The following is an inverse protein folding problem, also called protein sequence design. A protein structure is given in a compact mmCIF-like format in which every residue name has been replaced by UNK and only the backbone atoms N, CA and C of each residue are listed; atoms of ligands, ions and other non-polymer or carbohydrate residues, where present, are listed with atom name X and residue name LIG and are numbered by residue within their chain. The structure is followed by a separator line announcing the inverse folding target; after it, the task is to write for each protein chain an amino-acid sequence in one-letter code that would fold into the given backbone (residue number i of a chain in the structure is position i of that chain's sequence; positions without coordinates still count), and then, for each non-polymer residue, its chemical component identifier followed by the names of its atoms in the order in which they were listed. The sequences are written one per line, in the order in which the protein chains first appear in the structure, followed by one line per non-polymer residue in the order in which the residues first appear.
data_IF_547508189444
#
_entry.id   IF_547508189444
#
_cell.length_a   1.000
_cell.length_b   1.000
_cell.length_c   1.000
_cell.angle_alpha   90.00
_cell.angle_beta   90.00
_cell.angle_gamma   90.00
#
_symmetry.space_group_name_H-M   'P 1'
#
loop_
_entity.id
_entity.type
_entity.pdbx_description
1 polymer ?
#
# COMPACT_ATOMS: atom_id res chain seq x y z
N UNK A 1 9.96 -15.21 -5.34
CA UNK A 1 8.74 -15.80 -4.40
C UNK A 1 9.19 -15.39 -3.41
N UNK A 2 7.95 -14.94 -2.32
CA UNK A 2 8.49 -15.51 -0.79
C UNK A 2 9.25 -16.65 -0.35
N UNK A 3 10.43 -16.27 0.39
CA UNK A 3 11.01 -17.41 1.14
C UNK A 3 10.42 -18.74 1.22
N UNK A 4 10.25 -20.15 0.85
CA UNK A 4 10.12 -21.56 1.10
C UNK A 4 8.86 -21.72 -0.14
N UNK A 5 8.57 -21.36 -1.07
CA UNK A 5 7.32 -21.07 -2.31
C UNK A 5 8.45 -21.15 -3.16
N UNK A 6 7.93 -22.47 -4.09
CA UNK A 6 8.48 -22.42 -5.33
C UNK A 6 8.82 -21.56 -6.45
N UNK A 7 9.99 -21.66 -6.89
CA UNK A 7 10.22 -20.24 -7.90
C UNK A 7 9.28 -21.23 -9.43
N UNK A 8 9.02 -21.98 -9.78
CA UNK A 8 7.86 -22.54 -10.79
C UNK A 8 6.65 -21.64 -11.00
N UNK A 9 6.42 -21.00 -9.61
CA UNK A 9 5.36 -20.06 -9.64
C UNK A 9 5.17 -18.76 -10.44
N UNK A 10 6.38 -17.68 -10.49
CA UNK A 10 7.03 -17.21 -10.76
C UNK A 10 7.08 -16.85 -12.27
N UNK A 11 6.92 -15.75 -13.07
CA UNK A 11 7.18 -15.46 -14.29
C UNK A 11 8.66 -16.01 -14.68
N UNK A 12 8.86 -16.28 -16.13
CA UNK A 12 10.14 -16.87 -16.94
C UNK A 12 11.55 -15.55 -16.93
N UNK A 13 13.16 -15.80 -15.40
CA UNK A 13 13.66 -15.02 -15.46
C UNK A 13 14.73 -15.44 -16.09
N UNK A 14 15.70 -14.95 -15.92
CA UNK A 14 16.89 -15.20 -16.67
C UNK A 14 17.62 -14.42 -18.34
N UNK A 15 16.91 -13.54 -18.09
CA UNK A 15 17.11 -12.26 -19.45
C UNK A 15 15.99 -13.10 -20.85
N UNK A 16 15.05 -14.21 -20.50
CA UNK A 16 14.95 -14.82 -21.53
C UNK A 16 13.26 -13.96 -22.13
N UNK A 17 13.56 -13.70 -23.45
CA UNK A 17 12.62 -12.70 -24.64
C UNK A 17 11.07 -13.66 -24.32
N UNK A 18 9.86 -13.10 -23.93
CA UNK A 18 8.71 -13.12 -24.33
C UNK A 18 7.53 -12.42 -24.23
N UNK A 19 6.30 -12.43 -23.99
CA UNK A 19 5.54 -11.43 -24.29
C UNK A 19 5.48 -10.39 -23.11
N UNK A 20 5.31 -9.20 -23.01
CA UNK A 20 4.60 -8.01 -21.77
C UNK A 20 3.86 -8.98 -20.74
N UNK A 21 2.91 -9.49 -21.09
CA UNK A 21 2.23 -9.88 -19.95
C UNK A 21 2.75 -11.22 -19.52
N UNK A 22 3.46 -11.85 -19.60
CA UNK A 22 4.01 -13.17 -19.04
C UNK A 22 5.46 -12.44 -18.83
N UNK A 23 5.87 -11.34 -18.56
CA UNK A 23 6.62 -10.37 -18.04
C UNK A 23 6.98 -9.40 -17.01
N UNK A 24 5.87 -8.71 -16.53
CA UNK A 24 5.62 -7.94 -16.02
C UNK A 24 4.67 -8.35 -14.67
N UNK A 25 3.91 -9.35 -14.68
CA UNK A 25 3.93 -10.11 -13.23
C UNK A 25 4.65 -10.88 -12.77
N UNK A 26 4.99 -10.61 -11.50
CA UNK A 26 5.57 -11.66 -10.43
C UNK A 26 5.23 -12.92 -10.95
N UNK A 27 4.25 -13.14 -10.83
CA UNK A 27 3.79 -14.85 -11.20
C UNK A 27 2.43 -15.23 -12.10
N UNK A 28 3.27 -16.47 -12.60
CA UNK A 28 2.51 -16.91 -14.09
C UNK A 28 0.77 -16.76 -13.61
N UNK A 29 0.20 -16.91 -14.22
CA UNK A 29 -1.38 -16.45 -14.61
C UNK A 29 -2.00 -18.04 -14.42
N UNK A 30 -1.12 -18.97 -14.92
CA UNK A 30 -1.30 -20.10 -14.25
C UNK A 30 -1.26 -20.78 -12.67
N UNK A 31 -0.82 -20.16 -12.07
CA UNK A 31 -0.46 -19.75 -10.77
C UNK A 31 -1.69 -18.70 -9.46
N UNK A 32 -2.11 -19.30 -8.63
CA UNK A 32 -2.67 -18.50 -7.55
C UNK A 32 -1.85 -17.95 -6.96
N UNK A 33 -1.50 -16.55 -6.88
CA UNK A 33 -0.02 -15.97 -6.15
C UNK A 33 -0.11 -16.10 -4.85
N UNK A 34 -0.73 -16.20 -4.23
CA UNK A 34 -0.82 -15.99 -2.62
C UNK A 34 -0.78 -17.50 -2.04
N UNK A 35 -0.03 -17.67 -0.64
CA UNK A 35 -0.51 -18.62 -0.05
C UNK A 35 -2.01 -18.63 0.60
N UNK A 36 -2.93 -17.74 0.01
CA UNK A 36 -4.25 -17.49 1.07
C UNK A 36 -3.98 -17.10 2.10
N UNK A 37 -3.06 -17.08 2.73
CA UNK A 37 -3.16 -17.17 4.35
C UNK A 37 -1.66 -15.93 4.64
N UNK A 38 -1.63 -14.42 4.42
CA UNK A 38 -0.83 -13.63 4.53
C UNK A 38 -2.44 -12.20 4.49
N UNK A 39 -1.22 -11.32 5.22
CA UNK A 39 -1.78 -9.75 5.29
C UNK A 39 -0.72 -8.51 4.16
N UNK A 40 -1.16 -7.62 4.03
CA UNK A 40 -0.85 -6.47 3.37
C UNK A 40 -0.72 -5.45 3.53
N UNK A 41 0.14 -4.89 3.80
CA UNK A 41 0.74 -3.03 3.86
C UNK A 41 0.96 -2.56 2.42
N UNK A 42 1.36 -1.41 2.09
CA UNK A 42 1.74 -0.75 1.62
C UNK A 42 1.39 0.68 1.98
N UNK A 43 2.54 1.36 1.56
CA UNK A 43 2.93 3.28 2.24
C UNK A 43 3.34 3.50 0.66
N UNK A 44 2.56 4.75 0.22
CA UNK A 44 3.42 5.37 -0.81
C UNK A 44 3.92 7.01 -0.63
N UNK A 45 5.21 7.25 -0.72
CA UNK A 45 5.45 8.38 -0.47
C UNK A 45 6.16 9.20 -2.08
N UNK A 46 6.44 10.58 -1.45
CA UNK A 46 6.91 11.04 -2.87
C UNK A 46 8.57 10.19 -2.68
N UNK A 47 8.89 9.82 -3.98
CA UNK A 47 10.18 9.36 -4.65
C UNK A 47 11.39 10.39 -4.50
N UNK A 48 11.56 11.09 -4.15
CA UNK A 48 12.35 12.20 -3.41
C UNK A 48 13.21 11.59 -2.12
N UNK A 49 11.50 11.18 -1.54
CA UNK A 49 12.35 10.65 0.19
C UNK A 49 12.42 9.13 0.39
N UNK A 50 12.99 8.22 -0.91
CA UNK A 50 12.92 7.07 -0.99
C UNK A 50 14.12 6.48 0.23
N UNK A 51 15.49 6.95 0.40
CA UNK A 51 16.80 6.85 0.55
C UNK A 51 16.20 7.06 1.85
N UNK A 52 15.67 7.77 2.94
CA UNK A 52 15.80 8.52 4.03
C UNK A 52 14.23 7.28 4.82
N UNK A 53 13.36 7.63 3.60
CA UNK A 53 12.46 6.42 3.88
C UNK A 53 13.01 4.85 4.25
N UNK A 54 13.53 4.28 3.37
CA UNK A 54 14.50 3.52 3.52
C UNK A 54 15.37 3.15 4.30
N UNK A 55 16.19 4.26 5.42
CA UNK A 55 16.24 4.19 6.63
C UNK A 55 15.54 4.60 7.84
N UNK A 56 14.73 4.97 7.96
CA UNK A 56 13.81 4.71 8.87
C UNK A 56 13.60 3.86 8.95
N UNK A 57 12.77 3.27 7.85
CA UNK A 57 12.66 1.64 8.33
C UNK A 57 13.42 0.46 8.73
N UNK A 58 15.00 0.64 8.53
CA UNK A 58 16.11 0.02 8.58
C UNK A 58 15.75 0.23 10.57
N UNK A 59 15.67 1.32 10.84
CA UNK A 59 15.67 1.70 12.24
C UNK A 59 14.86 0.43 12.78
N UNK A 60 13.44 0.36 12.50
CA UNK A 60 12.57 -0.84 12.72
C UNK A 60 12.74 -2.24 12.70
N UNK A 61 13.74 -2.67 11.65
CA UNK A 61 14.21 -3.67 11.33
C UNK A 61 13.90 -5.01 12.49
N UNK A 62 14.01 -4.69 13.51
CA UNK A 62 13.93 -5.90 14.64
C UNK A 62 12.76 -6.45 14.96
N UNK A 63 11.72 -5.14 15.12
CA UNK A 63 10.22 -4.98 14.97
C UNK A 63 9.48 -5.82 13.64
N UNK A 64 10.42 -5.62 12.45
CA UNK A 64 9.49 -5.77 11.45
C UNK A 64 10.10 -7.27 11.12
N UNK A 65 11.33 -7.32 10.90
CA UNK A 65 11.66 -8.87 10.17
C UNK A 65 10.77 -10.27 10.72
N UNK A 66 10.84 -10.24 11.95
CA UNK A 66 10.12 -11.51 12.33
C UNK A 66 8.33 -12.00 11.93
N UNK A 67 7.95 -11.01 11.43
CA UNK A 67 6.77 -11.16 11.02
C UNK A 67 6.68 -10.91 9.64
N UNK A 68 7.46 -10.74 8.94
CA UNK A 68 7.84 -10.08 7.68
C UNK A 68 8.03 -11.49 6.56
N UNK A 69 7.21 -11.71 5.58
CA UNK A 69 7.44 -12.48 4.29
C UNK A 69 8.93 -11.87 3.16
N UNK A 70 8.31 -10.65 2.87
CA UNK A 70 8.87 -10.06 2.21
C UNK A 70 8.62 -8.47 2.01
N UNK A 71 9.34 -7.99 1.86
CA UNK A 71 9.16 -6.45 1.51
C UNK A 71 9.47 -5.98 0.13
N UNK A 72 8.63 -5.57 -0.67
CA UNK A 72 8.48 -5.03 -1.82
C UNK A 72 8.68 -3.11 -2.05
N UNK A 73 10.24 -2.90 -2.94
CA UNK A 73 10.10 -1.48 -3.04
C UNK A 73 10.01 -1.36 -4.56
N UNK A 74 9.11 -0.25 -4.99
CA UNK A 74 8.45 -0.05 -6.25
C UNK A 74 8.40 1.71 -6.64
N UNK A 75 8.53 1.73 -8.01
CA UNK A 75 8.27 3.66 -7.81
C UNK A 75 6.80 3.14 -9.30
N UNK A 76 6.52 4.08 -9.31
CA UNK A 76 5.21 4.88 -9.81
C UNK A 76 5.04 5.92 -9.88
N UNK A 77 4.77 6.40 -11.51
CA UNK A 77 4.75 8.07 -12.05
C UNK A 77 3.51 8.53 -10.69
N UNK A 78 3.39 9.89 -11.26
CA UNK A 78 2.45 10.82 -10.87
C UNK A 78 1.05 10.30 -11.26
N UNK A 79 0.14 10.28 -10.68
CA UNK A 79 -1.31 9.82 -10.85
C UNK A 79 -1.93 11.36 -10.73
N UNK A 80 -2.73 10.71 -11.49
CA UNK A 80 -3.75 12.33 -11.52
C UNK A 80 -5.22 11.99 -10.91
N UNK A 81 -6.11 10.99 -10.54
CA UNK A 81 -6.75 10.05 -9.72
C UNK A 81 -6.58 10.90 -8.40
N UNK A 82 -7.96 11.61 -8.29
CA UNK A 82 -7.80 12.63 -6.52
C UNK A 82 -7.46 11.17 -5.75
N UNK A 83 -7.71 10.29 -5.35
CA UNK A 83 -7.78 9.62 -4.44
C UNK A 83 -6.55 8.61 -4.35
N UNK A 84 -5.74 8.44 -5.83
CA UNK A 84 -4.83 7.78 -5.86
C UNK A 84 -3.63 7.93 -5.06
N UNK A 85 -3.10 6.85 -3.98
CA UNK A 85 -2.17 6.97 -3.09
C UNK A 85 -0.56 7.84 -3.54
N UNK A 86 -0.47 7.83 -4.89
CA UNK A 86 0.31 8.64 -6.07
C UNK A 86 -0.21 9.71 -6.50
N UNK A 87 -0.91 10.34 -6.12
CA UNK A 87 -1.90 11.93 -6.64
C UNK A 87 -0.88 12.88 -6.85
N UNK A 88 -0.65 13.65 -7.73
CA UNK A 88 0.22 14.51 -8.16
C UNK A 88 1.77 14.69 -7.60
N UNK A 89 2.17 13.22 -7.41
CA UNK A 89 3.48 13.68 -7.23
C UNK A 89 4.36 11.73 -7.91
N UNK A 90 5.01 11.95 -8.10
CA UNK A 90 6.25 11.06 -8.82
C UNK A 90 6.37 10.18 -7.34
N UNK A 91 6.01 9.07 -6.87
CA UNK A 91 6.14 7.83 -6.04
C UNK A 91 7.13 6.83 -5.79
N UNK A 92 7.19 6.32 -4.93
CA UNK A 92 7.69 5.10 -3.88
C UNK A 92 7.00 4.37 -3.18
N UNK A 93 6.86 2.89 -3.61
CA UNK A 93 5.64 2.22 -3.03
C UNK A 93 6.73 1.40 -1.83
N UNK A 94 6.31 1.24 -0.99
CA UNK A 94 7.11 0.52 0.31
C UNK A 94 6.16 -0.46 0.52
N UNK A 95 6.28 -1.56 -0.44
CA UNK A 95 5.03 -3.20 0.53
C UNK A 95 5.81 -4.16 1.16
N UNK A 96 4.99 -4.14 2.19
CA UNK A 96 4.82 -5.41 3.16
C UNK A 96 3.91 -6.74 3.04
N UNK A 97 4.50 -7.94 2.43
CA UNK A 97 3.94 -9.13 2.89
C UNK A 97 3.91 -10.24 4.41
N UNK A 98 3.42 -9.80 5.60
CA UNK A 98 3.34 -10.20 6.67
C UNK A 98 2.42 -11.70 6.94
N UNK A 99 2.84 -11.84 7.57
CA UNK A 99 2.31 -13.51 8.29
C UNK A 99 1.05 -13.32 8.59
N UNK A 100 0.30 -14.20 8.20
CA UNK A 100 -1.29 -14.33 8.41
C UNK A 100 -1.47 -14.08 10.17
N UNK A 101 -1.23 -12.70 10.70
CA UNK A 101 -1.25 -12.93 12.54
C UNK A 101 -1.71 -11.37 12.62
N UNK A 102 -3.33 -11.36 12.67
CA UNK A 102 -2.91 -9.33 13.01
C UNK A 102 -3.10 -8.94 14.01
N UNK A 103 -3.30 -9.94 15.36
CA UNK A 103 -3.09 -9.90 16.50
C UNK A 103 -1.29 -9.51 16.35
N UNK A 104 -0.38 -9.81 15.65
CA UNK A 104 1.23 -9.47 15.89
C UNK A 104 1.52 -8.78 14.79
N UNK A 105 0.78 -8.52 14.18
CA UNK A 105 1.36 -7.51 13.21
C UNK A 105 0.58 -6.19 13.20
N UNK A 106 -0.51 -5.85 13.45
CA UNK A 106 -1.03 -4.88 14.01
C UNK A 106 -0.09 -3.49 14.69
N UNK A 107 0.40 -4.29 15.77
CA UNK A 107 1.50 -3.18 16.48
C UNK A 107 2.49 -2.64 15.60
N UNK A 108 3.24 -4.05 14.73
CA UNK A 108 4.36 -3.75 13.55
C UNK A 108 3.89 -2.91 12.53
N UNK A 109 2.95 -2.59 12.24
CA UNK A 109 2.08 -1.91 11.20
C UNK A 109 2.34 -0.39 11.59
N UNK A 110 1.59 -0.12 12.89
CA UNK A 110 1.61 1.34 14.01
C UNK A 110 3.21 1.75 13.84
N UNK A 111 4.55 0.63 14.46
CA UNK A 111 5.92 1.00 14.10
C UNK A 111 6.69 1.62 12.93
N UNK A 112 6.14 1.22 11.80
CA UNK A 112 5.85 1.38 10.11
C UNK A 112 5.71 3.04 9.78
N UNK A 113 4.05 3.09 10.26
CA UNK A 113 3.83 3.83 10.20
C UNK A 113 4.26 5.35 11.34
N UNK A 114 4.67 4.91 12.27
CA UNK A 114 5.50 6.17 13.10
C UNK A 114 6.66 6.26 12.48
N UNK A 115 7.37 5.00 12.13
CA UNK A 115 8.72 5.84 11.05
C UNK A 115 8.80 6.25 10.11
N UNK A 116 8.01 6.07 9.57
CA UNK A 116 7.47 6.37 7.97
C UNK A 116 6.67 8.22 8.06
N UNK A 117 6.40 8.21 9.15
CA UNK A 117 5.55 10.00 9.56
C UNK A 117 6.21 11.19 8.96
N UNK A 118 7.50 11.11 8.83
CA UNK A 118 7.82 12.40 8.05
C UNK A 118 7.95 12.73 6.64
N UNK A 119 7.28 11.51 6.23
CA UNK A 119 7.70 11.58 4.88
C UNK A 119 6.12 11.67 4.34
N UNK A 120 5.33 11.90 5.34
CA UNK A 120 3.72 12.13 4.32
C UNK A 120 3.13 10.88 3.56
N UNK A 121 3.15 9.46 4.40
CA UNK A 121 2.66 8.84 3.61
C UNK A 121 1.79 8.45 3.45
N UNK A 122 0.82 7.69 2.34
CA UNK A 122 -0.62 7.23 1.88
C UNK A 122 -0.34 6.25 1.67
N UNK A 123 -1.21 5.32 2.86
CA UNK A 123 -1.43 3.64 2.59
C UNK A 123 -2.38 3.95 1.49
N UNK A 124 -2.31 2.65 1.17
CA UNK A 124 -2.77 1.69 0.01
C UNK A 124 -4.25 1.39 0.88
N UNK A 125 -5.36 1.85 -0.29
CA UNK A 125 -6.66 1.73 0.75
C UNK A 125 -7.06 -0.22 0.70
N UNK A 126 -6.67 -0.81 -0.51
CA UNK A 126 -6.90 -2.22 -0.33
C UNK A 126 -6.11 -2.85 0.55
N UNK A 127 -5.04 -2.01 1.75
CA UNK A 127 -4.31 -2.88 2.24
C UNK A 127 -4.33 -2.53 3.55
N UNK A 128 -3.68 -3.58 4.80
CA UNK A 128 -3.90 -2.99 6.14
C UNK A 128 -3.06 -1.54 6.55
N UNK A 129 -3.57 -0.70 7.14
CA UNK A 129 -2.94 0.54 7.87
C UNK A 129 -3.65 1.00 9.03
N UNK A 130 -3.29 1.64 9.89
CA UNK A 130 -3.76 1.78 11.19
C UNK A 130 -3.93 3.31 11.20
N UNK A 131 -3.19 4.16 10.46
CA UNK A 131 -3.23 6.13 9.59
C UNK A 131 -4.87 6.36 10.29
N UNK A 132 -4.62 6.86 11.29
CA UNK A 132 -6.32 7.68 11.95
C UNK A 132 -6.68 8.49 10.38
N UNK A 133 -8.02 8.44 10.07
CA UNK A 133 -8.91 8.85 8.97
C UNK A 133 -8.69 10.84 8.79
N UNK A 134 -8.66 11.16 10.29
CA UNK A 134 -8.32 12.83 10.21
C UNK A 134 -7.34 13.04 9.30
N UNK A 135 -6.12 12.10 10.40
CA UNK A 135 -4.68 12.78 9.56
C UNK A 135 -4.65 12.34 7.82
N UNK A 136 -4.76 11.17 7.12
CA UNK A 136 -5.16 10.99 5.74
C UNK A 136 -6.09 12.04 5.47
N UNK A 137 -6.93 12.40 5.77
CA UNK A 137 -8.20 13.50 5.23
C UNK A 137 -7.24 14.70 4.78
N UNK A 138 -6.31 14.83 5.42
CA UNK A 138 -5.20 16.19 5.78
C UNK A 138 -4.34 15.80 4.14
N UNK A 139 -4.07 14.35 3.94
CA UNK A 139 -2.89 13.88 2.38
C UNK A 139 -3.82 14.24 1.57
N UNK A 140 -5.05 14.06 0.97
CA UNK A 140 -5.28 14.48 -0.20
C UNK A 140 -5.85 15.80 -0.63
N UNK A 141 -4.87 16.14 -1.44
CA UNK A 141 -5.63 17.57 -1.51
C UNK A 141 -6.74 17.98 -2.82
N UNK A 142 -7.22 17.09 -2.94
CA UNK A 142 -8.74 17.19 -3.35
C UNK A 142 -9.74 16.41 -3.04
N UNK A 143 -9.37 16.25 -2.26
CA UNK A 143 -10.76 14.89 -1.10
C UNK A 143 -12.10 16.01 -1.35
N UNK A 144 -12.24 17.19 -1.12
CA UNK A 144 -13.22 18.13 -1.13
C UNK A 144 -14.03 17.87 -2.31
N UNK A 145 -12.89 18.08 -3.35
CA UNK A 145 -13.50 17.86 -4.90
C UNK A 145 -14.58 16.10 -5.20
N UNK A 146 -13.71 15.25 -4.19
CA UNK A 146 -14.41 13.79 -4.73
C UNK A 146 -15.68 14.07 -3.39
N UNK A 147 -15.24 14.70 -2.84
CA UNK A 147 -16.82 14.60 -1.51
C UNK A 147 -18.09 15.64 -1.98
N UNK A 148 -17.36 16.45 -3.43
CA UNK A 148 -18.50 17.31 -4.27
C UNK A 148 -19.02 16.13 -5.20
N UNK A 149 -18.51 15.52 -5.96
CA UNK A 149 -18.48 14.77 -6.78
C UNK A 149 -19.68 13.60 -5.79
N UNK A 150 -18.79 12.49 -4.77
CA UNK A 150 -20.16 11.79 -4.15
C UNK A 150 -21.09 12.49 -3.83
N UNK A 151 -21.65 13.24 -3.19
CA UNK A 151 -22.87 14.34 -3.04
C UNK A 151 -23.89 14.71 -4.52
N UNK A 152 -23.19 14.81 -5.43
CA UNK A 152 -23.64 15.00 -6.40
C UNK A 152 -24.21 13.86 -7.13
N UNK A 153 -23.58 12.83 -7.03
CA UNK A 153 -23.57 11.40 -7.95
C UNK A 153 -24.21 10.71 -6.83
N UNK A 154 -24.23 10.32 -5.51
CA UNK A 154 -24.77 9.42 -4.42
C UNK A 154 -25.31 9.97 -3.63
N UNK A 155 -26.50 10.94 -3.67
CA UNK A 155 -26.86 12.01 -2.40
C UNK A 155 -27.60 11.58 -1.41
N UNK A 156 -27.87 10.37 -1.17
CA UNK A 156 -28.35 8.94 -0.35
C UNK A 156 -27.05 8.58 -0.06
N UNK A 157 -26.10 9.03 -0.11
CA UNK A 157 -24.72 7.50 0.21
C UNK A 157 -24.75 6.24 -0.07
N UNK A 158 -25.93 6.12 -0.85
CA UNK A 158 -25.69 4.55 -0.93
C UNK A 158 -24.50 3.27 -1.07
N UNK A 159 -23.37 3.98 -1.23
CA UNK A 159 -21.95 3.39 -1.79
C UNK A 159 -21.68 3.38 -0.54
N UNK A 160 -21.63 4.20 0.44
CA UNK A 160 -21.03 4.86 1.88
C UNK A 160 -21.20 3.44 2.85
N UNK A 161 -20.31 2.90 3.04
CA UNK A 161 -19.92 2.29 3.96
C UNK A 161 -19.28 2.68 5.42
N UNK A 162 -19.44 2.23 6.30
CA UNK A 162 -18.43 2.70 7.39
C UNK A 162 -16.59 3.45 6.89
N UNK A 163 -16.13 2.57 6.62
CA UNK A 163 -14.51 2.79 5.59
C UNK A 163 -15.33 4.09 5.27
N UNK A 164 -15.75 4.51 3.93
CA UNK A 164 -15.84 5.41 3.43
C UNK A 164 -16.13 6.41 3.70
N UNK A 165 -17.27 6.15 4.89
CA UNK A 165 -18.22 7.17 5.69
C UNK A 165 -17.05 8.02 6.49
N UNK A 166 -16.06 7.29 6.82
CA UNK A 166 -15.27 8.28 7.82
C UNK A 166 -14.13 8.96 7.41
N UNK A 167 -13.68 8.33 6.21
CA UNK A 167 -13.15 9.10 5.37
C UNK A 167 -14.13 10.34 4.85
N UNK A 168 -14.98 10.76 4.68
CA UNK A 168 -15.86 11.56 3.16
C UNK A 168 -16.21 12.49 4.60
N UNK A 169 -16.49 12.32 6.09
CA UNK A 169 -17.19 13.16 6.92
C UNK A 169 -16.19 13.58 8.15
N UNK A 170 -16.09 14.58 8.06
CA UNK A 170 -15.62 15.52 9.70
C UNK A 170 -16.03 14.68 10.59
N UNK A 171 -15.06 13.57 11.30
CA UNK A 171 -15.93 13.67 12.35
C UNK A 171 -16.44 14.89 13.86
N UNK A 172 -17.91 14.76 13.31
CA UNK A 172 -18.33 15.89 14.73
C UNK A 172 -17.87 16.45 15.82
#
# INVERSE_FOLDING_TARGET
PVPGMPAGNCTRQFGVPGPWHERLPHFRAEFTPSSGSELQSEYLLPRADAAEALRALDGVRGAVAPLLQICEVRTVAADRQWLSPAYGRDTVALHFTWVDDTAAVLPVVREVEAALEPFAPRPHWGKVFTVPSDVLRGRYPRLDDFRALVRATDPAGKFANAFVSDFLHPVS
#
